data_IF_596085469156
#
_entry.id   IF_596085469156
#
_cell.length_a   1.000
_cell.length_b   1.000
_cell.length_c   1.000
_cell.angle_alpha   90.00
_cell.angle_beta   90.00
_cell.angle_gamma   90.00
#
_symmetry.space_group_name_H-M   'P 1'
#
loop_
_entity.id
_entity.type
_entity.pdbx_description
1 polymer ?
#
# COMPACT_ATOMS: atom_id res chain seq x y z
N UNK A 1 3.72 -4.07 29.67
CA UNK A 1 4.29 -3.72 28.38
C UNK A 1 5.51 -5.11 28.73
N UNK A 2 6.25 -5.34 29.52
CA UNK A 2 7.03 -6.17 29.52
C UNK A 2 6.56 -7.81 28.33
N UNK A 3 5.50 -7.74 28.88
CA UNK A 3 4.66 -9.56 27.87
C UNK A 3 4.58 -9.08 26.55
N UNK A 4 4.18 -7.77 26.11
CA UNK A 4 3.71 -7.80 24.64
C UNK A 4 5.32 -7.33 23.88
N UNK A 5 6.74 -7.31 24.89
CA UNK A 5 7.32 -7.07 24.01
C UNK A 5 8.16 -8.13 24.12
N UNK A 6 8.26 -9.35 24.74
CA UNK A 6 8.27 -10.71 24.60
C UNK A 6 7.40 -11.32 23.60
N UNK A 7 6.18 -11.17 23.70
CA UNK A 7 5.49 -11.75 22.23
C UNK A 7 5.67 -11.45 21.15
N UNK A 8 5.77 -9.78 20.88
CA UNK A 8 6.32 -9.15 20.01
C UNK A 8 7.67 -9.64 19.20
N UNK A 9 8.65 -10.24 20.30
CA UNK A 9 10.11 -11.41 19.92
C UNK A 9 9.36 -12.37 19.30
N UNK A 10 8.79 -13.34 19.36
CA UNK A 10 8.37 -14.83 19.43
C UNK A 10 7.49 -14.44 17.94
N UNK A 11 7.08 -12.93 17.80
CA UNK A 11 6.41 -12.85 15.90
C UNK A 11 7.07 -12.43 15.16
N UNK A 12 7.90 -11.73 15.50
CA UNK A 12 9.47 -11.73 14.72
C UNK A 12 10.01 -12.79 13.90
N UNK A 13 10.24 -13.94 15.12
CA UNK A 13 11.33 -15.16 15.00
C UNK A 13 10.54 -15.96 14.47
N UNK A 14 9.09 -16.05 14.38
CA UNK A 14 8.28 -17.15 13.60
C UNK A 14 8.17 -16.74 12.71
N UNK A 15 7.91 -15.44 11.76
CA UNK A 15 8.06 -14.59 10.69
C UNK A 15 9.11 -14.74 9.93
N UNK A 16 10.44 -15.03 10.62
CA UNK A 16 11.44 -15.29 10.22
C UNK A 16 11.70 -16.69 9.57
N UNK A 17 11.08 -17.45 10.48
CA UNK A 17 11.31 -19.15 10.33
C UNK A 17 10.54 -19.13 9.25
N UNK A 18 9.43 -18.93 9.26
CA UNK A 18 8.50 -19.05 8.12
C UNK A 18 8.94 -18.74 6.54
N UNK A 19 9.60 -17.60 7.05
CA UNK A 19 10.60 -17.02 6.03
C UNK A 19 11.85 -18.10 5.16
N UNK A 20 12.17 -18.31 5.94
CA UNK A 20 13.34 -19.61 5.90
C UNK A 20 12.87 -20.39 5.12
N UNK A 21 11.93 -20.84 5.80
CA UNK A 21 10.80 -22.36 5.13
C UNK A 21 10.73 -22.41 3.65
N UNK A 22 9.67 -20.92 3.54
CA UNK A 22 9.77 -20.17 2.43
C UNK A 22 10.44 -20.09 1.21
N UNK A 23 11.83 -20.00 1.79
CA UNK A 23 13.30 -20.03 0.90
C UNK A 23 13.52 -21.80 0.71
N UNK A 24 13.81 -22.31 1.86
CA UNK A 24 14.30 -23.74 1.82
C UNK A 24 13.33 -24.47 0.48
N UNK A 25 12.16 -24.07 0.80
CA UNK A 25 10.57 -24.78 -0.25
C UNK A 25 10.74 -23.59 -1.61
N UNK A 26 11.25 -22.42 -1.64
CA UNK A 26 11.30 -22.19 -2.91
C UNK A 26 10.66 -22.81 -4.37
N UNK A 27 11.93 -23.97 -4.66
CA UNK A 27 11.45 -24.65 -6.32
C UNK A 27 9.59 -25.07 -6.17
N UNK A 28 9.02 -25.11 -4.96
CA UNK A 28 7.77 -25.58 -5.03
C UNK A 28 6.73 -24.32 -5.44
N UNK A 29 7.34 -23.19 -4.52
CA UNK A 29 6.60 -21.63 -4.88
C UNK A 29 6.68 -21.52 -6.24
N UNK A 30 7.83 -21.52 -6.79
CA UNK A 30 8.00 -20.40 -8.65
C UNK A 30 7.56 -21.26 -9.35
N UNK A 31 7.61 -23.00 -9.50
CA UNK A 31 6.79 -24.09 -10.26
C UNK A 31 5.56 -23.63 -10.27
N UNK A 32 4.61 -23.53 -8.96
CA UNK A 32 3.44 -22.92 -9.61
C UNK A 32 3.25 -21.02 -9.53
N UNK A 33 3.66 -20.34 -9.44
CA UNK A 33 3.44 -19.10 -9.60
C UNK A 33 4.14 -18.67 -10.93
N UNK A 34 5.42 -19.73 -11.33
CA UNK A 34 5.78 -19.15 -12.52
C UNK A 34 4.94 -19.06 -14.30
N UNK A 35 3.90 -20.06 -14.02
CA UNK A 35 3.03 -20.11 -15.00
C UNK A 35 2.22 -18.97 -15.56
N UNK A 36 1.95 -18.12 -14.21
CA UNK A 36 1.00 -17.03 -15.07
C UNK A 36 1.84 -15.31 -14.50
N UNK A 37 2.87 -15.48 -13.96
CA UNK A 37 3.72 -14.00 -14.29
C UNK A 37 5.70 -14.39 -14.47
N UNK A 38 4.79 -14.47 -16.19
CA UNK A 38 6.85 -14.74 -16.88
C UNK A 38 7.27 -13.40 -16.08
N UNK A 39 8.89 -13.36 -15.90
CA UNK A 39 9.89 -12.33 -15.53
C UNK A 39 9.97 -11.54 -16.96
N UNK A 40 9.19 -11.64 -17.86
CA UNK A 40 9.15 -11.15 -19.05
C UNK A 40 8.04 -10.09 -19.10
N UNK A 41 7.16 -9.74 -17.82
CA UNK A 41 5.92 -9.26 -17.80
C UNK A 41 7.17 -7.70 -17.82
N UNK A 42 6.35 -7.18 -18.45
CA UNK A 42 7.03 -5.89 -18.57
C UNK A 42 7.00 -5.00 -17.97
N UNK A 43 6.60 -4.78 -17.16
CA UNK A 43 6.52 -4.23 -15.22
C UNK A 43 6.96 -4.85 -14.24
N UNK A 44 7.99 -6.02 -14.19
CA UNK A 44 8.60 -6.39 -13.47
C UNK A 44 9.98 -5.81 -13.27
N UNK A 45 10.00 -5.00 -12.01
CA UNK A 45 11.33 -4.63 -11.33
C UNK A 45 12.51 -5.54 -11.36
N UNK A 46 12.16 -7.09 -10.53
CA UNK A 46 12.97 -7.83 -10.62
C UNK A 46 13.13 -8.54 -11.71
N UNK A 47 14.73 -9.08 -11.76
CA UNK A 47 15.56 -10.02 -12.35
C UNK A 47 15.65 -11.45 -12.31
N UNK A 48 15.14 -11.52 -10.94
CA UNK A 48 14.96 -13.12 -10.33
C UNK A 48 14.16 -13.88 -10.00
N UNK A 49 13.54 -15.15 -10.02
CA UNK A 49 12.00 -15.77 -10.20
C UNK A 49 11.98 -15.58 -8.29
N UNK A 50 10.88 -14.87 -7.93
CA UNK A 50 11.15 -14.71 -6.62
C UNK A 50 9.47 -15.31 -6.03
N UNK A 51 9.52 -15.78 -4.64
CA UNK A 51 7.95 -16.24 -4.14
C UNK A 51 7.06 -15.26 -3.86
N UNK A 52 6.00 -15.47 -3.69
CA UNK A 52 5.21 -14.02 -3.69
C UNK A 52 3.93 -14.10 -2.86
N UNK A 53 4.34 -15.14 -1.86
CA UNK A 53 3.40 -16.18 -0.41
C UNK A 53 3.95 -14.90 0.70
N UNK A 54 4.53 -13.92 0.62
CA UNK A 54 5.01 -13.13 2.37
C UNK A 54 3.54 -12.82 2.63
N UNK A 55 2.47 -12.73 2.03
CA UNK A 55 1.16 -12.54 2.94
C UNK A 55 0.57 -13.64 4.00
N UNK A 56 0.68 -14.75 3.24
CA UNK A 56 0.78 -16.00 4.37
C UNK A 56 1.37 -15.78 5.86
N UNK A 57 2.90 -15.52 5.25
CA UNK A 57 3.78 -15.35 6.33
C UNK A 57 3.64 -13.74 7.51
N UNK A 58 2.61 -12.67 6.95
CA UNK A 58 2.18 -11.40 7.79
C UNK A 58 0.46 -12.38 8.58
N UNK A 59 0.10 -13.33 7.71
CA UNK A 59 -1.24 -13.70 8.54
C UNK A 59 -0.93 -14.41 9.63
N UNK A 60 -0.02 -15.52 9.07
CA UNK A 60 0.48 -16.35 10.51
C UNK A 60 1.16 -15.57 11.61
N UNK A 61 1.81 -14.55 11.20
CA UNK A 61 2.84 -14.01 12.66
C UNK A 61 1.46 -13.13 13.30
N UNK A 62 0.34 -12.35 12.55
CA UNK A 62 -0.88 -11.52 12.78
C UNK A 62 -1.43 -12.47 13.89
N UNK A 63 -1.63 -13.88 13.52
CA UNK A 63 -2.85 -14.99 14.20
C UNK A 63 -1.40 -15.50 15.40
N UNK A 64 -0.81 -15.76 15.42
CA UNK A 64 0.00 -15.94 16.62
C UNK A 64 0.02 -14.47 17.27
N UNK A 65 0.62 -13.78 17.09
CA UNK A 65 0.55 -12.03 17.84
C UNK A 65 -0.69 -12.38 18.64
N UNK A 66 -2.21 -12.24 18.11
CA UNK A 66 -3.37 -12.41 18.53
C UNK A 66 -3.42 -13.52 20.16
N UNK A 67 -2.72 -14.78 19.80
CA UNK A 67 -2.68 -15.69 20.69
C UNK A 67 -1.74 -15.13 22.06
N UNK A 68 -0.85 -13.96 21.80
CA UNK A 68 -0.41 -13.32 23.16
C UNK A 68 -0.46 -12.01 23.78
N UNK A 69 -1.51 -11.59 22.95
CA UNK A 69 -3.01 -10.67 23.62
C UNK A 69 -3.60 -10.46 25.14
N UNK A 70 -3.83 -9.88 25.60
CA UNK A 70 -4.32 -10.60 26.69
C UNK A 70 -5.71 -10.85 26.64
N UNK A 71 -6.47 -11.41 27.24
CA UNK A 71 -7.73 -11.82 26.79
C UNK A 71 -8.62 -10.59 27.61
N UNK A 72 -8.97 -9.55 26.17
CA UNK A 72 -9.82 -8.26 26.54
C UNK A 72 -10.68 -7.93 25.13
N UNK A 73 -10.62 -6.68 25.09
CA UNK A 73 -11.49 -5.93 23.95
C UNK A 73 -10.21 -6.18 22.57
N UNK A 74 -9.06 -6.09 23.15
CA UNK A 74 -7.74 -6.03 22.06
C UNK A 74 -7.71 -7.48 21.35
N UNK A 75 -8.32 -8.70 21.81
CA UNK A 75 -7.65 -9.70 21.44
C UNK A 75 -9.07 -10.35 20.44
N UNK A 76 -10.69 -9.56 20.89
CA UNK A 76 -11.70 -10.07 19.97
C UNK A 76 -11.80 -9.10 18.60
N UNK A 77 -10.81 -7.40 18.84
CA UNK A 77 -10.61 -6.80 17.91
C UNK A 77 -9.90 -7.52 16.37
N UNK A 78 -9.08 -7.60 17.34
CA UNK A 78 -7.57 -8.45 16.48
C UNK A 78 -8.00 -9.70 15.76
N UNK A 79 -8.79 -10.77 16.27
CA UNK A 79 -9.67 -11.73 15.60
C UNK A 79 -10.35 -11.27 14.69
N UNK A 80 -11.33 -10.55 14.77
CA UNK A 80 -12.53 -9.99 13.95
C UNK A 80 -11.76 -9.36 12.86
N UNK A 81 -10.95 -8.50 13.20
CA UNK A 81 -9.99 -7.90 11.96
C UNK A 81 -9.75 -9.19 11.17
N UNK A 82 -8.73 -10.28 11.22
CA UNK A 82 -8.38 -10.68 10.93
C UNK A 82 -9.32 -11.83 9.89
N UNK A 83 -10.71 -12.14 10.54
CA UNK A 83 -11.80 -12.79 10.35
C UNK A 83 -12.21 -11.91 9.22
N UNK A 84 -12.31 -10.47 9.04
CA UNK A 84 -12.75 -9.67 7.79
C UNK A 84 -11.70 -9.58 6.82
N UNK A 85 -10.42 -10.04 7.38
CA UNK A 85 -9.60 -10.11 6.23
C UNK A 85 -9.57 -11.21 5.24
N UNK A 86 -10.09 -12.08 5.43
CA UNK A 86 -10.11 -13.50 4.67
C UNK A 86 -10.39 -13.33 3.43
N UNK A 87 -11.64 -12.60 3.07
CA UNK A 87 -11.66 -12.72 1.33
C UNK A 87 -11.08 -11.75 0.64
N UNK A 88 -10.37 -10.82 1.45
CA UNK A 88 -9.21 -10.38 -0.04
C UNK A 88 -8.00 -10.94 0.14
N UNK A 89 -7.77 -11.71 1.51
CA UNK A 89 -6.70 -12.11 1.61
C UNK A 89 -6.41 -13.81 0.82
N UNK A 90 -8.14 -14.33 0.65
CA UNK A 90 -8.16 -15.14 -0.46
C UNK A 90 -7.94 -14.89 -2.03
N UNK A 91 -8.90 -13.88 -2.28
CA UNK A 91 -8.75 -13.30 -3.52
C UNK A 91 -6.87 -13.06 -4.18
N UNK A 92 -6.57 -12.36 -3.09
CA UNK A 92 -4.99 -12.26 -3.24
C UNK A 92 -3.86 -13.32 -3.72
N UNK A 93 -4.43 -14.09 -2.67
CA UNK A 93 -3.31 -15.88 -2.13
C UNK A 93 -3.82 -16.51 -3.62
N UNK A 94 -5.16 -16.69 -4.23
CA UNK A 94 -5.32 -17.15 -5.48
C UNK A 94 -4.38 -16.63 -6.49
N UNK A 95 -4.44 -15.58 -6.91
CA UNK A 95 -3.52 -15.01 -7.77
C UNK A 95 -2.33 -15.02 -7.35
N UNK A 96 -1.85 -14.77 -6.38
CA UNK A 96 0.02 -15.19 -6.03
C UNK A 96 0.10 -16.95 -6.02
N UNK A 97 -0.91 -17.53 -5.90
CA UNK A 97 -0.77 -18.89 -6.27
C UNK A 97 -1.12 -19.65 -7.76
N UNK A 98 -1.25 -18.44 -9.04
CA UNK A 98 -1.41 -18.74 -10.27
C UNK A 98 -3.01 -19.08 -10.04
N UNK A 99 -4.35 -18.78 -9.52
CA UNK A 99 -5.17 -19.28 -10.12
C UNK A 99 -6.02 -17.73 -11.37
N UNK A 100 -5.57 -16.90 -11.43
CA UNK A 100 -5.66 -15.99 -12.26
C UNK A 100 -6.35 -15.22 -11.94
N UNK A 101 -6.97 -14.49 -10.79
CA UNK A 101 -8.26 -14.09 -9.99
C UNK A 101 -7.90 -12.76 -10.60
N UNK A 102 -9.03 -12.73 -11.55
CA UNK A 102 -9.24 -10.80 -12.04
C UNK A 102 -9.87 -10.43 -11.17
N UNK A 103 -9.02 -8.88 -11.45
CA UNK A 103 -8.80 -7.83 -11.47
C UNK A 103 -10.27 -7.52 -10.07
N UNK A 104 -11.12 -7.28 -11.46
CA UNK A 104 -12.62 -7.23 -11.23
C UNK A 104 -13.24 -8.11 -9.79
N UNK A 105 -12.46 -9.73 -9.38
CA UNK A 105 -12.76 -10.10 -8.52
C UNK A 105 -12.48 -9.63 -7.03
N UNK A 106 -11.07 -9.39 -7.37
CA UNK A 106 -10.34 -8.75 -6.49
C UNK A 106 -11.12 -7.78 -5.95
N UNK A 107 -11.24 -6.97 -6.16
CA UNK A 107 -12.44 -5.69 -5.94
C UNK A 107 -13.42 -6.13 -5.45
N UNK A 108 -13.93 -7.02 -5.79
CA UNK A 108 -15.25 -7.17 -5.27
C UNK A 108 -15.52 -7.89 -3.76
N UNK A 109 -13.80 -8.92 -3.89
CA UNK A 109 -13.61 -8.88 -2.56
C UNK A 109 -13.46 -8.45 -1.65
N UNK A 110 -12.71 -7.08 -1.77
CA UNK A 110 -12.11 -6.44 -0.90
C UNK A 110 -13.48 -5.45 -0.63
N UNK A 111 -14.60 -5.04 -1.52
CA UNK A 111 -15.90 -4.88 -0.78
C UNK A 111 -16.53 -5.54 0.01
N UNK A 112 -16.31 -6.35 0.13
CA UNK A 112 -17.08 -8.07 0.64
C UNK A 112 -16.17 -8.09 2.22
N UNK A 113 -14.73 -7.85 2.10
CA UNK A 113 -14.08 -7.83 3.43
C UNK A 113 -14.77 -6.37 4.42
N UNK A 114 -14.46 -5.44 3.70
CA UNK A 114 -15.25 -4.22 3.74
C UNK A 114 -16.65 -4.27 4.62
N UNK A 115 -17.36 -4.73 4.01
CA UNK A 115 -18.63 -4.51 4.50
C UNK A 115 -18.53 -5.79 5.55
N UNK A 116 -18.28 -7.13 5.54
CA UNK A 116 -17.75 -8.16 6.61
C UNK A 116 -17.44 -6.76 7.78
N UNK A 117 -16.19 -6.52 7.79
CA UNK A 117 -15.80 -5.75 8.99
C UNK A 117 -16.49 -4.58 9.20
N UNK A 118 -17.67 -3.98 8.52
CA UNK A 118 -18.62 -2.94 8.86
C UNK A 118 -19.49 -3.56 9.89
N UNK A 119 -20.20 -4.77 9.88
CA UNK A 119 -21.37 -5.46 10.21
C UNK A 119 -20.41 -6.17 11.56
N UNK A 120 -19.51 -6.53 11.44
CA UNK A 120 -18.74 -7.31 13.05
C UNK A 120 -18.55 -6.16 13.75
N UNK A 121 -17.98 -5.14 13.47
CA UNK A 121 -17.92 -3.98 14.29
C UNK A 121 -19.14 -3.03 14.52
N UNK A 122 -19.87 -3.76 14.02
CA UNK A 122 -20.98 -2.56 14.11
C UNK A 122 -20.54 -0.75 13.93
N UNK A 123 -19.81 -0.60 13.17
CA UNK A 123 -18.45 0.29 12.58
C UNK A 123 -18.31 1.10 11.33
N UNK A 124 -18.85 2.08 11.05
CA UNK A 124 -18.47 2.64 10.00
C UNK A 124 -17.70 3.93 10.05
N UNK A 125 -17.09 4.81 8.98
CA UNK A 125 -16.79 6.00 9.41
C UNK A 125 -17.56 6.81 9.82
N UNK A 126 -17.36 7.51 11.43
CA UNK A 126 -18.77 8.33 11.76
C UNK A 126 -19.08 9.66 11.30
N UNK A 127 -17.55 10.38 10.94
CA UNK A 127 -18.01 11.91 10.57
C UNK A 127 -16.41 11.79 9.48
N UNK A 128 -16.75 13.13 8.38
CA UNK A 128 -15.93 13.80 7.92
C UNK A 128 -15.03 14.90 8.25
N UNK A 129 -15.84 15.12 9.64
CA UNK A 129 -15.45 16.68 9.86
C UNK A 129 -15.55 18.24 9.54
N UNK A 130 -16.90 18.27 7.96
CA UNK A 130 -16.98 19.13 7.17
C UNK A 130 -18.32 19.20 7.42
N UNK A 131 -18.97 20.20 7.94
CA UNK A 131 -20.33 20.69 7.95
C UNK A 131 -21.34 20.47 7.01
N UNK A 132 -20.80 20.44 5.59
CA UNK A 132 -21.64 20.71 4.71
C UNK A 132 -21.69 19.33 4.27
N UNK A 133 -20.72 18.46 4.12
CA UNK A 133 -20.78 17.46 3.79
C UNK A 133 -21.77 16.06 5.11
N UNK A 134 -22.07 16.45 6.34
CA UNK A 134 -22.48 15.34 7.35
C UNK A 134 -23.46 14.52 7.15
N UNK A 135 -24.76 14.75 5.87
CA UNK A 135 -25.43 14.33 5.30
C UNK A 135 -24.89 12.85 4.91
N UNK A 136 -23.20 12.57 4.48
CA UNK A 136 -23.00 11.76 3.71
C UNK A 136 -22.63 10.75 4.82
N UNK A 137 -22.04 10.65 6.52
CA UNK A 137 -22.01 10.30 7.41
C UNK A 137 -23.48 9.95 8.69
N UNK A 138 -24.19 10.94 8.41
CA UNK A 138 -25.18 10.89 9.25
C UNK A 138 -26.46 10.18 8.75
N UNK A 139 -26.66 9.55 7.32
CA UNK A 139 -27.60 8.58 7.04
C UNK A 139 -26.77 6.93 7.05
N UNK A 140 -27.56 5.90 7.02
CA UNK A 140 -26.52 4.93 6.85
C UNK A 140 -26.51 4.60 5.87
N UNK A 141 -27.07 4.54 4.84
CA UNK A 141 -26.38 3.63 3.50
C UNK A 141 -25.64 4.56 2.87
N UNK A 142 -25.30 6.34 2.93
CA UNK A 142 -24.06 6.78 2.62
C UNK A 142 -22.98 6.59 3.40
N UNK A 143 -23.10 6.43 4.71
CA UNK A 143 -21.82 5.89 5.42
C UNK A 143 -21.34 4.59 5.19
N UNK A 144 -22.36 3.58 5.07
CA UNK A 144 -21.91 2.43 4.60
C UNK A 144 -20.85 2.47 3.13
N UNK A 145 -21.85 2.99 2.47
CA UNK A 145 -21.10 2.92 0.77
C UNK A 145 -19.43 3.82 0.97
N UNK A 146 -19.58 4.95 1.54
CA UNK A 146 -18.42 5.60 1.87
C UNK A 146 -17.58 4.84 2.32
N UNK A 147 -17.46 4.32 3.81
CA UNK A 147 -17.03 3.27 4.43
C UNK A 147 -16.23 2.09 3.29
N UNK A 148 -17.20 1.43 2.37
CA UNK A 148 -16.54 0.43 1.95
C UNK A 148 -15.64 0.66 0.72
N UNK A 149 -16.28 1.89 0.37
CA UNK A 149 -15.52 2.23 -0.87
C UNK A 149 -14.41 2.76 -0.75
N UNK A 150 -13.77 3.49 0.32
CA UNK A 150 -12.30 3.76 1.19
C UNK A 150 -11.81 2.75 1.83
N UNK A 151 -12.44 1.51 2.18
CA UNK A 151 -11.86 0.48 2.64
C UNK A 151 -11.09 -0.44 1.39
N UNK A 152 -12.12 -0.56 0.84
CA UNK A 152 -11.54 -1.49 -0.35
C UNK A 152 -10.92 -0.44 -1.10
N UNK A 153 -10.82 1.02 -1.60
CA UNK A 153 -9.58 1.72 -2.42
C UNK A 153 -8.13 1.58 -1.36
N UNK A 154 -8.49 1.74 -0.16
CA UNK A 154 -7.05 1.99 0.48
C UNK A 154 -6.18 0.20 0.32
N UNK A 155 -6.96 -0.53 0.22
CA UNK A 155 -6.52 -1.64 0.40
C UNK A 155 -5.88 -2.40 -1.10
N UNK A 156 -6.16 -1.56 -2.21
CA UNK A 156 -6.15 -1.65 -3.30
C UNK A 156 -4.81 -0.73 -3.45
N UNK A 157 -5.04 0.26 -2.70
CA UNK A 157 -3.83 1.43 -2.86
C UNK A 157 -2.37 0.95 -2.77
N UNK A 158 -2.55 -0.13 -1.24
CA UNK A 158 -1.61 -0.76 -0.90
C UNK A 158 -0.80 -1.46 -2.11
N UNK A 159 -1.82 -2.49 -2.87
CA UNK A 159 -1.36 -3.47 -3.60
C UNK A 159 -0.37 -2.76 -4.82
N UNK A 160 -1.25 -1.55 -5.35
CA UNK A 160 -0.97 -0.46 -6.46
C UNK A 160 1.05 -0.42 -6.20
N UNK A 161 1.05 0.29 -4.72
CA UNK A 161 2.69 0.58 -4.05
C UNK A 161 3.22 -1.09 -4.14
N UNK A 162 3.33 -2.06 -4.26
CA UNK A 162 3.95 -3.08 -3.89
C UNK A 162 4.76 -3.51 -5.33
N UNK A 163 5.64 -2.46 -5.68
CA UNK A 163 6.36 -2.70 -6.81
C UNK A 163 7.71 -2.63 -6.69
N UNK A 164 8.65 -2.19 -5.68
CA UNK A 164 9.99 -2.01 -5.23
C UNK A 164 10.12 -3.24 -4.02
N UNK A 165 11.33 -3.45 -3.84
CA UNK A 165 11.70 -4.33 -2.15
C UNK A 165 11.39 -3.54 -1.10
N UNK A 166 10.53 -3.69 -0.41
CA UNK A 166 10.49 -3.26 0.91
C UNK A 166 9.39 -1.96 1.05
N UNK A 167 8.80 -1.43 -0.10
CA UNK A 167 8.17 -0.11 -0.15
C UNK A 167 7.16 -0.04 0.44
N UNK A 168 5.64 -1.30 0.02
CA UNK A 168 4.86 -1.40 0.50
C UNK A 168 4.12 -1.61 1.93
N UNK A 169 5.56 -2.64 2.21
CA UNK A 169 5.90 -3.14 3.62
C UNK A 169 6.07 -2.19 4.60
N UNK A 170 6.95 -1.49 4.21
CA UNK A 170 7.85 0.02 5.29
C UNK A 170 6.80 1.22 5.06
N UNK A 171 5.85 1.43 3.93
CA UNK A 171 4.94 2.46 4.27
C UNK A 171 3.42 1.65 5.42
N UNK A 172 3.55 0.45 5.40
CA UNK A 172 2.37 -0.27 6.08
C UNK A 172 3.16 0.16 7.28
N UNK A 173 4.35 -0.38 7.55
CA UNK A 173 4.85 -0.71 8.98
C UNK A 173 5.26 1.43 9.31
N UNK A 174 5.03 2.44 8.32
CA UNK A 174 5.10 3.59 8.81
C UNK A 174 3.69 4.26 9.62
N UNK A 175 2.79 3.79 8.85
CA UNK A 175 1.40 3.68 8.97
C UNK A 175 0.74 3.53 10.52
N UNK A 176 1.32 1.52 10.52
CA UNK A 176 0.96 1.15 11.78
C UNK A 176 1.63 1.80 12.98
N UNK A 177 2.77 1.95 12.68
CA UNK A 177 3.07 2.81 13.92
C UNK A 177 2.55 4.20 13.70
N UNK A 178 1.91 5.12 13.01
CA UNK A 178 1.88 6.24 13.57
C UNK A 178 0.17 5.58 14.17
N UNK A 179 -0.70 4.84 13.47
CA UNK A 179 -1.88 4.85 14.06
C UNK A 179 -1.53 3.99 14.96
N UNK A 180 -0.84 2.78 16.28
CA UNK A 180 -0.64 2.45 16.99
C UNK A 180 0.17 3.66 18.24
N UNK A 181 1.09 4.33 17.79
CA UNK A 181 1.82 5.84 18.62
C UNK A 181 0.24 6.71 18.82
N UNK A 182 -0.71 6.83 17.83
CA UNK A 182 -1.61 7.92 18.36
C UNK A 182 -2.61 7.03 19.07
N UNK A 183 -3.02 5.69 18.87
CA UNK A 183 -3.88 5.25 19.61
C UNK A 183 -2.87 5.16 21.12
N UNK A 184 -1.66 5.09 21.46
CA UNK A 184 -1.09 5.11 22.51
C UNK A 184 -1.24 6.13 23.49
N UNK A 185 -1.14 7.69 22.54
CA UNK A 185 -1.56 8.92 22.88
C UNK A 185 -2.60 9.56 23.49
N UNK A 186 -3.62 8.94 22.87
CA UNK A 186 -5.44 8.64 23.30
C UNK A 186 -5.76 7.60 24.30
N UNK A 187 -4.67 6.95 24.55
CA UNK A 187 -5.02 6.00 25.85
C UNK A 187 -5.72 4.75 25.36
N UNK A 188 -5.96 4.23 23.80
CA UNK A 188 -6.50 3.57 23.41
C UNK A 188 -5.61 2.21 23.47
N UNK A 189 -5.12 1.20 24.52
CA UNK A 189 -4.05 0.54 24.51
C UNK A 189 -4.53 -0.64 23.81
N UNK A 190 -5.86 -1.26 23.37
CA UNK A 190 -6.29 -2.06 22.33
C UNK A 190 -5.86 -1.97 21.40
N UNK A 191 -6.30 -0.58 20.82
CA UNK A 191 -5.70 -0.55 19.41
C UNK A 191 -4.07 -0.55 19.08
N UNK A 192 -3.64 0.22 20.07
CA UNK A 192 -1.82 0.18 19.98
C UNK A 192 -1.11 -1.33 20.31
N UNK A 193 -2.18 -2.10 21.15
CA UNK A 193 -1.46 -3.24 21.10
C UNK A 193 -1.74 -4.36 19.94
N UNK A 194 -2.75 -3.99 18.47
CA UNK A 194 -3.12 -4.38 18.02
C UNK A 194 -2.30 -3.82 16.60
N UNK A 195 -1.46 -2.69 16.79
CA UNK A 195 -0.73 -2.25 15.87
C UNK A 195 0.41 -2.52 15.97
N UNK A 196 0.96 -3.05 17.47
CA UNK A 196 2.05 -3.88 18.01
C UNK A 196 2.54 -4.95 17.61
N UNK A 197 1.09 -6.19 17.52
CA UNK A 197 1.53 -7.09 16.74
C UNK A 197 1.71 -7.42 14.99
N UNK A 198 0.85 -6.02 14.51
CA UNK A 198 0.95 -5.95 12.91
C UNK A 198 2.14 -5.88 12.61
N UNK A 199 2.85 -4.61 13.41
CA UNK A 199 4.29 -4.10 12.98
C UNK A 199 5.10 -5.38 13.55
N UNK A 200 5.25 -6.47 14.22
CA UNK A 200 6.10 -7.47 14.37
C UNK A 200 5.95 -8.01 13.21
N UNK A 201 4.79 -8.90 12.69
CA UNK A 201 4.30 -9.13 12.03
C UNK A 201 5.21 -8.82 10.57
N UNK A 202 5.01 -7.66 10.11
CA UNK A 202 5.73 -7.19 9.17
C UNK A 202 7.63 -7.28 8.80
N UNK A 203 7.41 -6.63 10.20
CA UNK A 203 8.96 -6.39 10.34
C UNK A 203 9.85 -8.12 10.29
N UNK A 204 8.99 -9.56 10.17
CA UNK A 204 9.24 -10.63 10.63
C UNK A 204 9.53 -10.99 8.99
N UNK A 205 8.61 -9.93 8.22
CA UNK A 205 9.11 -10.99 6.39
C UNK A 205 10.32 -9.77 5.81
N UNK A 206 10.16 -8.55 6.14
CA UNK A 206 10.72 -6.84 5.95
C UNK A 206 12.09 -7.16 5.79
N UNK A 207 12.50 -8.03 6.84
CA UNK A 207 14.35 -8.71 6.75
C UNK A 207 14.62 -9.16 5.71
N UNK A 208 13.60 -10.38 4.75
CA UNK A 208 13.68 -10.97 3.66
C UNK A 208 13.59 -10.39 2.51
N UNK A 209 12.26 -9.56 2.18
CA UNK A 209 11.97 -8.76 1.37
C UNK A 209 13.09 -7.49 0.63
N UNK A 210 13.45 -6.53 2.18
CA UNK A 210 14.42 -5.40 1.89
C UNK A 210 15.81 -5.88 2.49
N UNK A 211 16.58 -5.09 1.71
CA UNK A 211 16.84 -4.78 0.54
C UNK A 211 16.84 -5.71 -0.76
N UNK A 212 17.00 -7.34 -0.39
CA UNK A 212 17.39 -8.11 -1.10
C UNK A 212 15.97 -9.00 -2.18
N UNK A 213 14.87 -8.41 -1.69
CA UNK A 213 14.02 -8.99 -2.56
C UNK A 213 13.86 -10.69 -2.59
N UNK A 214 13.96 -11.31 -1.52
CA UNK A 214 14.37 -12.70 -1.11
C UNK A 214 12.97 -12.84 -1.53
N UNK A 215 11.68 -12.80 -0.87
CA UNK A 215 10.44 -12.80 -0.90
C UNK A 215 9.58 -11.93 -1.01
N UNK A 216 8.89 -12.09 -1.95
CA UNK A 216 7.55 -10.50 -1.90
C UNK A 216 6.25 -10.60 -1.03
N UNK A 217 6.14 -9.40 -0.93
CA UNK A 217 4.38 -9.01 -0.21
C UNK A 217 3.51 -10.24 -0.97
N UNK A 218 3.31 -9.90 -1.97
CA UNK A 218 2.12 -10.53 -2.68
C UNK A 218 0.98 -10.14 -2.51
N UNK A 219 0.13 -10.12 -3.21
CA UNK A 219 -1.47 -9.42 -3.48
C UNK A 219 -2.39 -9.97 -2.32
N UNK A 220 -2.15 -11.24 -1.97
CA UNK A 220 -2.76 -11.76 -0.64
C UNK A 220 -2.23 -10.35 0.58
N UNK A 221 -1.01 -10.26 0.88
CA UNK A 221 0.16 -9.49 1.93
C UNK A 221 -0.32 -8.27 1.72
N UNK A 222 -0.32 -7.12 0.51
CA UNK A 222 -0.72 -6.57 -0.07
C UNK A 222 -2.03 -5.62 0.40
N UNK A 223 -3.45 -6.14 -0.19
CA UNK A 223 -4.71 -6.32 0.35
C UNK A 223 -4.84 -6.35 1.80
N UNK A 224 -4.26 -7.63 2.34
CA UNK A 224 -5.13 -7.76 3.96
C UNK A 224 -4.19 -6.67 4.66
N UNK A 225 -2.74 -6.47 4.03
CA UNK A 225 -2.56 -5.44 5.24
C UNK A 225 -3.02 -4.05 5.14
N UNK A 226 -3.40 -3.33 4.01
CA UNK A 226 -3.98 -2.38 3.69
C UNK A 226 -5.41 -2.17 4.20
N UNK A 227 -6.15 -3.33 4.19
CA UNK A 227 -7.52 -3.92 5.17
C UNK A 227 -7.01 -3.54 6.28
N UNK A 228 -6.26 -4.15 7.25
CA UNK A 228 -5.96 -4.24 8.26
C UNK A 228 -5.60 -3.15 8.99
N UNK A 229 -4.91 -2.70 8.07
CA UNK A 229 -4.59 -0.95 8.43
C UNK A 229 -5.50 0.55 8.96
N UNK A 230 -6.70 0.50 7.25
CA UNK A 230 -7.78 1.15 7.54
C UNK A 230 -8.78 0.75 8.43
N UNK A 231 -8.92 -0.71 8.22
CA UNK A 231 -10.13 -1.04 9.80
C UNK A 231 -9.42 -0.88 11.26
N UNK A 232 -8.53 -0.60 11.39
CA UNK A 232 -7.54 -0.30 12.91
C UNK A 232 -7.95 1.81 12.99
N UNK A 233 -7.63 2.16 11.52
CA UNK A 233 -8.07 3.60 11.83
C UNK A 233 -9.14 4.03 12.05
N UNK A 234 -10.34 3.26 11.35
CA UNK A 234 -11.87 3.89 11.21
C UNK A 234 -12.30 2.86 12.93
N UNK A 235 -12.02 2.31 13.41
CA UNK A 235 -12.31 1.77 14.77
C UNK A 235 -11.72 2.79 16.02
N UNK A 236 -10.29 3.40 15.47
CA UNK A 236 -10.09 4.52 16.37
C UNK A 236 -10.47 5.87 16.34
N UNK A 237 -11.12 5.85 14.90
CA UNK A 237 -11.97 7.22 14.70
C UNK A 237 -13.51 6.96 15.62
N UNK A 238 -13.53 6.06 15.69
CA UNK A 238 -15.19 5.75 16.22
C UNK A 238 -14.79 5.41 17.82
N UNK A 239 -13.87 5.16 18.21
CA UNK A 239 -13.45 4.94 20.08
C UNK A 239 -13.18 6.61 20.46
N UNK A 240 -12.34 7.02 19.77
CA UNK A 240 -12.17 8.67 20.29
C UNK A 240 -12.21 9.67 18.94
N UNK A 241 -13.19 10.17 19.16
CA UNK A 241 -14.15 11.38 18.57
C UNK A 241 -12.85 12.88 18.57
N UNK A 242 -12.02 13.19 19.52
CA UNK A 242 -10.99 13.88 19.20
C UNK A 242 -10.20 13.97 18.31
N UNK A 243 -10.12 13.02 17.59
CA UNK A 243 -9.21 12.58 16.40
C UNK A 243 -10.13 12.67 15.24
N UNK A 244 -9.15 14.12 14.58
CA UNK A 244 -9.95 14.87 12.99
C UNK A 244 -9.83 13.40 12.17
N UNK A 245 -10.74 13.35 11.16
CA UNK A 245 -10.80 12.10 10.08
C UNK A 245 -9.63 12.63 9.30
N UNK A 246 -9.64 14.24 8.98
CA UNK A 246 -8.37 14.35 7.88
C UNK A 246 -6.75 14.14 8.22
N UNK A 247 -6.58 14.21 9.47
CA UNK A 247 -5.54 14.06 10.45
C UNK A 247 -4.89 12.26 10.14
N UNK A 248 -6.09 11.00 9.73
CA UNK A 248 -6.01 9.47 9.68
C UNK A 248 -5.89 9.92 8.52
N UNK A 249 -6.98 10.52 7.57
CA UNK A 249 -6.38 10.46 5.85
C UNK A 249 -5.26 10.90 5.48
N UNK A 250 -4.42 11.59 6.34
CA UNK A 250 -2.84 12.00 6.35
C UNK A 250 -1.74 10.64 6.53
N UNK A 251 -2.51 9.93 6.97
CA UNK A 251 -1.62 8.54 7.58
C UNK A 251 -1.64 7.75 6.23
N UNK A 252 -2.68 7.45 5.55
CA UNK A 252 -2.96 7.07 4.41
C UNK A 252 -2.83 7.38 3.22
N UNK A 253 -1.89 8.81 3.04
CA UNK A 253 -1.21 10.53 1.85
C UNK A 253 -1.11 9.30 1.23
N UNK A 254 0.27 8.73 1.16
CA UNK A 254 0.75 8.52 0.13
C UNK A 254 0.02 7.43 -1.08
N UNK A 255 -0.20 6.02 -0.40
CA UNK A 255 -0.81 5.29 -1.24
C UNK A 255 -2.34 5.74 -1.62
N UNK A 256 -3.01 5.86 -1.18
CA UNK A 256 -3.88 6.98 -1.75
C UNK A 256 -3.68 7.46 -2.74
N UNK A 257 -2.47 9.17 -2.56
CA UNK A 257 -2.13 9.83 -3.87
C UNK A 257 -1.68 9.53 -5.01
N UNK A 258 -0.94 8.14 -5.11
CA UNK A 258 -0.34 7.42 -5.68
C UNK A 258 -1.56 6.73 -6.92
N UNK A 259 -2.19 6.47 -5.61
CA UNK A 259 -3.41 5.35 -6.88
C UNK A 259 -4.11 6.67 -7.19
N UNK A 260 -4.82 7.26 -6.77
CA UNK A 260 -5.80 8.61 -7.60
C UNK A 260 -5.19 9.34 -8.40
N UNK A 261 -3.84 9.39 -8.47
CA UNK A 261 -2.78 10.25 -9.77
C UNK A 261 -2.54 9.05 -10.93
N UNK A 262 -2.95 8.17 -10.24
CA UNK A 262 -2.17 7.39 -11.34
C UNK A 262 -4.03 6.80 -12.40
N UNK A 263 -5.06 6.69 -11.39
CA UNK A 263 -6.68 6.68 -12.07
C UNK A 263 -6.45 8.24 -12.63
N UNK A 264 -6.39 9.55 -11.98
CA UNK A 264 -6.83 10.35 -13.02
C UNK A 264 -6.00 10.48 -14.53
N UNK A 265 -4.34 9.81 -14.08
CA UNK A 265 -3.95 10.11 -15.55
C UNK A 265 -4.15 9.08 -16.38
N UNK A 266 -4.50 7.90 -16.37
CA UNK A 266 -5.25 7.07 -17.05
C UNK A 266 -6.46 7.27 -17.67
N UNK A 267 -7.69 8.02 -16.85
CA UNK A 267 -8.54 8.67 -17.52
C UNK A 267 -8.46 9.95 -18.38
N UNK A 268 -7.63 10.57 -18.08
CA UNK A 268 -6.68 11.50 -19.06
C UNK A 268 -6.62 11.38 -20.19
N UNK A 269 -5.58 9.99 -20.22
CA UNK A 269 -5.06 9.54 -21.43
C UNK A 269 -6.36 8.60 -22.36
N UNK A 270 -7.61 8.44 -21.79
CA UNK A 270 -8.50 7.20 -22.37
C UNK A 270 -8.29 5.83 -22.67
N UNK A 271 -7.63 5.27 -21.43
CA UNK A 271 -7.13 4.32 -21.09
C UNK A 271 -8.02 3.60 -20.18
N UNK A 272 -8.63 2.04 -20.34
CA UNK A 272 -9.08 1.45 -19.22
C UNK A 272 -8.24 1.72 -17.92
N UNK A 273 -9.15 1.98 -16.94
CA UNK A 273 -8.61 2.15 -15.50
C UNK A 273 -7.76 0.73 -14.92
N UNK A 274 -8.22 -0.38 -15.44
CA UNK A 274 -7.64 -1.23 -15.06
C UNK A 274 -6.42 -2.23 -15.85
N UNK A 275 -5.99 -1.65 -16.69
CA UNK A 275 -4.63 -1.30 -17.30
C UNK A 275 -3.47 -1.48 -16.45
N UNK A 276 -2.58 -2.15 -16.74
CA UNK A 276 -1.44 -1.52 -16.26
C UNK A 276 -0.71 -0.87 -15.93
N UNK A 277 -0.53 0.31 -15.11
CA UNK A 277 -0.04 2.03 -15.41
C UNK A 277 1.91 1.23 -15.17
N UNK A 278 2.70 2.44 -15.27
CA UNK A 278 4.02 2.23 -15.35
C UNK A 278 4.46 3.83 -15.44
N UNK A 279 3.87 4.26 -14.39
CA UNK A 279 4.16 5.59 -14.21
C UNK A 279 3.77 5.96 -12.83
N UNK A 280 3.55 4.71 -11.88
CA UNK A 280 3.75 4.91 -10.73
C UNK A 280 4.59 5.60 -9.74
N UNK A 281 4.81 6.75 -9.22
CA UNK A 281 5.72 7.67 -8.62
C UNK A 281 7.10 6.45 -8.35
N UNK A 282 6.81 5.90 -7.36
CA UNK A 282 8.14 4.41 -7.31
C UNK A 282 9.13 4.34 -8.28
N UNK A 283 8.17 3.83 -9.53
CA UNK A 283 8.74 3.20 -10.78
C UNK A 283 9.11 4.86 -11.92
N UNK A 284 8.94 5.91 -11.28
CA UNK A 284 9.66 7.32 -11.65
C UNK A 284 10.82 7.61 -10.62
N UNK A 285 10.75 7.32 -9.71
CA UNK A 285 11.78 7.59 -8.63
C UNK A 285 12.73 6.88 -8.75
N UNK A 286 12.64 5.10 -9.56
CA UNK A 286 13.51 3.84 -9.83
C UNK A 286 14.52 4.28 -11.00
N UNK A 287 13.61 4.68 -11.92
CA UNK A 287 14.07 5.00 -13.57
C UNK A 287 14.98 6.14 -12.91
N UNK A 288 14.61 7.06 -12.45
CA UNK A 288 15.50 8.49 -12.18
C UNK A 288 17.00 8.10 -11.65
N UNK A 289 16.82 7.54 -10.84
CA UNK A 289 17.84 6.56 -10.26
C UNK A 289 18.96 5.93 -11.41
N UNK A 290 18.33 5.13 -12.00
CA UNK A 290 18.82 4.08 -13.30
C UNK A 290 19.69 5.47 -14.26
N UNK A 291 18.89 6.57 -14.94
CA UNK A 291 19.42 7.62 -15.55
C UNK A 291 20.63 8.34 -15.01
N UNK A 292 20.47 8.68 -14.04
CA UNK A 292 21.09 9.88 -12.96
C UNK A 292 22.52 9.23 -12.33
N UNK A 293 22.33 8.54 -11.77
CA UNK A 293 23.56 8.12 -10.62
C UNK A 293 24.26 6.44 -11.06
N UNK A 294 22.86 5.69 -11.71
CA UNK A 294 23.73 4.42 -11.91
C UNK A 294 22.80 3.56 -13.06
N UNK A 295 23.99 2.88 -13.88
CA UNK A 295 23.43 2.33 -15.25
C UNK A 295 22.72 1.37 -15.12
N UNK A 296 21.40 0.87 -16.03
CA UNK A 296 20.47 -0.01 -16.10
C UNK A 296 20.73 -1.33 -15.81
N UNK A 297 21.93 -1.93 -15.58
CA UNK A 297 22.71 -2.86 -15.05
C UNK A 297 22.80 -2.90 -13.78
N UNK A 298 22.52 -1.54 -12.65
CA UNK A 298 22.15 -2.39 -11.54
C UNK A 298 20.90 -1.79 -10.68
N UNK A 299 20.15 -2.74 -11.60
CA UNK A 299 18.89 -2.88 -10.89
C UNK A 299 18.42 -3.07 -9.75
N UNK A 300 19.52 -4.04 -9.29
CA UNK A 300 19.09 -4.77 -8.24
C UNK A 300 19.47 -3.48 -6.93
N UNK A 301 20.20 -2.55 -7.15
CA UNK A 301 20.61 -1.74 -6.53
C UNK A 301 19.69 -0.52 -6.67
N UNK A 302 19.21 -0.34 -7.43
CA UNK A 302 18.05 1.12 -8.08
C UNK A 302 17.00 0.74 -6.87
N UNK A 303 16.40 -0.83 -6.92
CA UNK A 303 15.22 -0.99 -6.49
C UNK A 303 15.26 -0.19 -5.08
N UNK A 304 16.30 -0.72 -4.16
CA UNK A 304 15.98 -0.64 -2.93
C UNK A 304 16.34 0.42 -2.23
N UNK A 305 17.17 1.15 -3.11
CA UNK A 305 17.41 2.85 -3.01
C UNK A 305 16.48 3.96 -3.68
N UNK A 306 15.82 3.27 -4.53
CA UNK A 306 14.29 3.96 -4.81
C UNK A 306 13.39 3.83 -3.50
N UNK A 307 13.19 2.97 -2.96
CA UNK A 307 12.33 2.87 -1.08
C UNK A 307 12.71 3.69 -0.85
N UNK A 308 14.53 3.53 -0.25
CA UNK A 308 15.20 4.81 0.86
C UNK A 308 14.59 6.18 0.54
N UNK A 309 14.58 6.52 -0.93
CA UNK A 309 14.09 7.87 -1.20
C UNK A 309 12.69 8.17 -0.60
N UNK A 310 11.85 7.02 -0.95
CA UNK A 310 10.58 7.40 -1.16
C UNK A 310 9.65 7.00 0.12
N UNK A 311 10.47 6.53 1.38
CA UNK A 311 9.64 6.00 2.35
C UNK A 311 9.99 7.17 3.52
N UNK A 312 10.93 8.48 3.74
CA UNK A 312 10.89 9.37 4.47
C UNK A 312 10.14 10.62 3.87
N UNK A 313 9.60 10.64 2.46
CA UNK A 313 8.24 11.15 1.75
C UNK A 313 7.32 10.63 2.04
N UNK A 314 7.07 9.26 2.48
CA UNK A 314 5.90 8.79 2.61
C UNK A 314 5.61 9.01 4.52
N UNK A 315 6.76 9.48 5.26
CA UNK A 315 6.75 9.26 6.52
C UNK A 315 6.27 10.67 6.86
N UNK A 316 6.79 11.42 5.89
CA UNK A 316 6.27 12.95 6.38
C UNK A 316 4.75 13.45 6.65
N UNK A 317 3.51 12.85 5.42
CA UNK A 317 2.51 13.16 6.11
C UNK A 317 1.81 12.42 7.48
N UNK A 318 2.67 11.22 7.82
CA UNK A 318 2.02 10.57 8.98
C UNK A 318 2.64 11.45 10.31
N UNK A 319 3.74 11.57 9.96
CA UNK A 319 4.37 12.85 11.34
C UNK A 319 3.62 14.07 11.48
N UNK A 320 3.56 14.65 10.05
CA UNK A 320 2.61 16.37 10.30
C UNK A 320 1.21 15.81 10.83
N UNK A 321 0.37 14.43 10.46
CA UNK A 321 -1.09 14.30 11.33
C UNK A 321 -1.26 14.20 12.71
N UNK A 322 0.33 14.29 13.16
CA UNK A 322 0.04 14.02 14.91
C UNK A 322 0.21 15.60 15.49
N UNK A 323 0.33 16.42 14.64
CA UNK A 323 0.48 18.00 14.36
C UNK A 323 -1.33 18.79 14.82
N UNK A 324 -1.27 18.19 13.58
CA UNK A 324 -3.30 18.21 13.21
C UNK A 324 -4.05 17.41 13.47
N UNK A 325 -3.60 16.46 14.97
CA UNK A 325 -4.63 14.92 14.35
C UNK A 325 -5.99 15.94 15.63
N UNK A 326 -6.16 16.83 16.02
CA UNK A 326 -7.48 17.04 17.16
C UNK A 326 -7.99 18.76 16.42
N UNK A 327 -7.59 19.07 15.03
CA UNK A 327 -7.62 20.01 14.21
C UNK A 327 -8.33 19.77 12.72
N UNK A 328 -9.84 19.43 12.26
CA UNK A 328 -9.86 19.03 11.02
C UNK A 328 -9.96 19.58 10.07
N UNK A 329 -9.57 20.97 10.28
CA UNK A 329 -9.41 22.14 8.95
C UNK A 329 -7.69 22.20 8.82
N UNK A 330 -7.36 22.44 10.03
CA UNK A 330 -5.47 22.06 9.63
C UNK A 330 -5.46 20.86 9.06
N UNK A 331 -5.73 19.92 9.57
CA UNK A 331 -5.31 18.34 8.79
C UNK A 331 -6.04 18.62 7.12
N UNK A 332 -7.11 19.21 6.96
CA UNK A 332 -7.52 19.18 5.54
C UNK A 332 -6.67 20.05 5.01
N UNK A 333 -6.20 21.47 5.31
CA UNK A 333 -4.93 21.94 4.88
C UNK A 333 -3.92 21.26 4.48
N UNK A 334 -3.15 20.48 5.07
CA UNK A 334 -2.04 20.20 5.53
C UNK A 334 -2.76 18.85 4.11
N UNK A 335 -3.43 18.30 4.14
CA UNK A 335 -3.73 17.35 2.91
C UNK A 335 -3.44 18.07 1.21
N UNK A 336 -4.03 18.82 1.89
CA UNK A 336 -3.97 19.79 0.36
C UNK A 336 -2.27 20.13 0.09
N UNK A 337 -1.65 20.71 0.68
CA UNK A 337 -0.08 21.01 0.92
C UNK A 337 0.59 19.71 0.36
N UNK A 338 -0.11 18.73 1.34
CA UNK A 338 0.87 17.36 1.01
C UNK A 338 0.64 16.90 -0.90
N UNK A 339 -0.37 17.37 -1.26
CA UNK A 339 -1.41 17.16 -2.46
C UNK A 339 -0.11 17.81 -3.59
N UNK A 340 -0.02 19.10 -3.13
CA UNK A 340 0.53 20.08 -3.76
C UNK A 340 2.04 20.05 -3.96
N UNK A 341 2.73 19.30 -3.10
CA UNK A 341 4.19 18.93 -2.55
C UNK A 341 4.33 17.67 -3.66
N UNK A 342 3.00 16.39 -3.50
CA UNK A 342 3.25 15.78 -4.16
C UNK A 342 3.31 16.04 -5.61
N UNK A 343 2.28 16.38 -6.27
CA UNK A 343 2.26 16.70 -8.19
C UNK A 343 3.46 18.16 -8.39
N UNK A 344 3.96 18.22 -7.68
CA UNK A 344 5.12 19.06 -7.78
C UNK A 344 6.63 18.09 -7.76
N UNK A 345 6.69 17.19 -7.00
CA UNK A 345 7.88 16.10 -6.77
C UNK A 345 7.60 15.50 -7.80
N UNK A 346 6.49 15.01 -8.45
CA UNK A 346 6.32 14.30 -9.55
C UNK A 346 6.80 15.10 -10.71
N UNK A 347 6.06 16.06 -10.95
CA UNK A 347 6.47 16.84 -12.78
C UNK A 347 7.71 17.37 -12.96
N UNK A 348 8.18 17.85 -10.83
CA UNK A 348 9.78 18.09 -11.18
C UNK A 348 10.78 17.45 -11.49
N UNK A 349 10.13 15.47 -11.16
CA UNK A 349 11.30 14.73 -11.48
C UNK A 349 10.88 14.28 -12.98
N UNK A 350 9.59 14.38 -13.49
CA UNK A 350 9.41 14.33 -14.94
C UNK A 350 10.13 15.55 -16.13
N UNK A 351 10.64 16.59 -15.49
CA UNK A 351 11.45 17.56 -16.07
C UNK A 351 12.51 17.26 -15.88
N UNK A 352 13.09 16.57 -14.62
CA UNK A 352 14.79 16.49 -14.57
C UNK A 352 14.95 14.97 -15.50
N UNK A 353 14.02 14.23 -15.66
CA UNK A 353 14.38 12.99 -16.20
C UNK A 353 14.29 12.99 -17.85
N UNK A 354 13.87 14.15 -18.33
CA UNK A 354 13.40 14.66 -19.71
C UNK A 354 14.55 15.52 -19.96
N UNK A 355 15.45 16.40 -19.03
CA UNK A 355 16.90 17.41 -19.06
C UNK A 355 18.15 16.43 -19.14
N UNK A 356 18.02 15.04 -18.37
CA UNK A 356 19.29 14.24 -18.28
C UNK A 356 19.11 13.52 -19.92
N UNK A 357 17.95 13.00 -20.24
CA UNK A 357 17.47 11.78 -21.58
C UNK A 357 17.72 13.17 -22.46
N UNK A 358 17.54 14.07 -22.93
CA UNK A 358 18.66 15.11 -23.74
C UNK A 358 19.82 15.39 -23.98
N UNK A 359 20.43 15.17 -22.87
CA UNK A 359 21.47 15.59 -22.72
C UNK A 359 22.46 14.05 -22.79
N UNK A 360 21.99 13.02 -22.38
CA UNK A 360 23.01 12.06 -22.78
C UNK A 360 22.75 11.08 -23.74
N UNK A 361 21.65 12.02 -24.83
CA UNK A 361 21.48 11.47 -26.25
C UNK A 361 22.62 11.60 -27.68
N UNK A 362 23.49 12.92 -26.87
CA UNK A 362 24.54 12.99 -27.94
C UNK A 362 25.86 12.20 -27.67
N UNK A 363 25.72 11.23 -26.87
CA UNK A 363 26.73 9.50 -26.56
C UNK A 363 25.83 8.80 -26.61
N UNK A 364 24.55 8.53 -26.98
CA UNK A 364 23.67 6.94 -27.13
C UNK A 364 22.67 7.47 -27.82
N UNK A 365 23.34 7.73 -29.36
CA UNK A 365 22.29 7.20 -30.62
C UNK A 365 21.96 5.81 -30.64
N UNK A 366 21.24 5.32 -29.62
CA UNK A 366 20.77 3.92 -29.74
C UNK A 366 19.80 3.27 -28.76
N UNK A 367 19.22 4.10 -28.04
CA UNK A 367 18.23 4.05 -26.93
C UNK A 367 17.24 4.56 -27.61
N UNK A 368 16.28 3.64 -28.23
CA UNK A 368 15.14 3.76 -28.65
C UNK A 368 13.99 3.54 -27.18
N UNK A 369 13.73 4.54 -26.70
CA UNK A 369 12.24 4.74 -25.90
C UNK A 369 10.97 4.14 -26.82
N UNK A 370 11.42 2.74 -26.20
CA UNK A 370 9.69 1.95 -26.91
C UNK A 370 8.32 2.61 -25.85
N UNK A 371 7.53 3.24 -26.44
CA UNK A 371 6.36 4.93 -26.52
C UNK A 371 7.50 5.50 -25.75
N UNK A 372 7.32 6.48 -26.48
CA UNK A 372 8.31 8.39 -26.11
C UNK A 372 7.04 9.05 -25.17
N UNK A 373 8.02 9.93 -24.70
CA UNK A 373 7.33 10.31 -23.57
C UNK A 373 6.41 11.45 -24.23
N UNK A 374 6.72 11.54 -25.81
CA UNK A 374 5.90 11.86 -26.16
C UNK A 374 4.02 11.82 -26.41
N UNK A 375 3.75 10.82 -26.10
CA UNK A 375 2.46 10.27 -25.68
C UNK A 375 1.81 10.28 -24.52
N UNK A 376 2.61 10.89 -23.83
CA UNK A 376 2.30 11.69 -22.46
C UNK A 376 1.74 13.41 -22.58
N UNK A 377 2.19 13.69 -23.34
CA UNK A 377 2.11 15.02 -23.48
C UNK A 377 1.56 15.80 -24.90
N UNK A 378 0.72 14.86 -25.92
CA UNK A 378 0.14 14.90 -26.57
C UNK A 378 -1.61 14.43 -26.54
N UNK A 379 -2.40 15.70 -26.58
CA UNK A 379 -3.57 15.04 -26.75
C UNK A 379 -3.91 14.40 -27.58
N UNK A 380 -4.31 12.93 -27.54
CA UNK A 380 -4.63 12.14 -28.79
C UNK A 380 -5.55 13.17 -29.50
N UNK A 381 -5.37 14.06 -30.87
CA UNK A 381 -6.28 14.66 -31.49
C UNK A 381 -5.93 14.02 -32.77
N UNK A 382 -6.02 12.55 -33.54
CA UNK A 382 -5.83 12.37 -34.28
C UNK A 382 -6.05 10.48 -34.25
N UNK A 383 -6.95 10.49 -34.23
CA UNK A 383 -7.75 9.18 -34.16
C UNK A 383 -9.43 9.16 -34.33
N UNK A 384 -10.02 10.08 -35.26
CA UNK A 384 -11.38 9.94 -35.45
C UNK A 384 -11.85 9.97 -36.83
N UNK A 385 -10.93 10.06 -37.28
CA UNK A 385 -11.41 9.93 -38.64
C UNK A 385 -10.55 8.46 -39.81
N UNK A 386 -11.29 7.88 -39.63
CA UNK A 386 -11.31 6.42 -40.51
C UNK A 386 -12.10 5.22 -39.69
N UNK A 387 -13.70 5.55 -39.96
CA UNK A 387 -14.79 4.39 -39.77
C UNK A 387 -16.02 5.12 -40.07
N UNK A 388 -15.82 5.29 -41.49
CA UNK A 388 -17.17 5.42 -42.63
C UNK A 388 -16.92 4.19 -42.98
#
# INVERSE_FOLDING_TARGET
MAIMTIGNFYIIFAGCIASLIVLWTKPLHINHTAKGHTSLARQSSHCLPTPRIGGLIIILGYSVGVCFLPKSDATSIATLLGLSALPVFLGGFGEDTGFNISTRLRLILSFVSAMIAGLLFNSWIPSLGISGLAFVTDYAIPAVLLTVIISAGISHAFNLIDGLNGLAMGIALIVDIGLGSLAYLVGDIAIASICSILAASLVGILIFNFPLGKIFLGDAGAYSVGHILVWIAILLLNRNSDIAPFAILLMFFWPIADMLFSIYRLYRGGRPIDQPDRLHFHQMVMRALELTFLAKKTRELTNPLATLVILPLAAAPVILSYFVRSNNTQALIACFICTGLFLASYWGGLMLAKRFARTGSRKARGFAFGHSLADLVAPSISKRESRF
#
